data_IF_427439517347
#
_entry.id   IF_427439517347
#
_cell.length_a   1.000
_cell.length_b   1.000
_cell.length_c   1.000
_cell.angle_alpha   90.00
_cell.angle_beta   90.00
_cell.angle_gamma   90.00
#
_symmetry.space_group_name_H-M   'P 1'
#
loop_
_entity.id
_entity.type
_entity.pdbx_description
1 polymer ?
#
# COMPACT_ATOMS: atom_id res chain seq x y z
N UNK A 1 3.87 3.82 -30.79
CA UNK A 1 4.31 4.19 -29.40
C UNK A 1 4.07 2.41 -28.36
N UNK A 2 3.41 1.64 -28.21
CA UNK A 2 3.31 0.93 -27.82
C UNK A 2 4.87 -0.10 -28.27
N UNK A 3 5.57 0.38 -29.98
CA UNK A 3 6.71 -0.56 -30.13
C UNK A 3 8.08 -0.13 -29.06
N UNK A 4 7.70 0.83 -28.44
CA UNK A 4 9.14 1.43 -27.15
C UNK A 4 8.22 0.37 -26.07
N UNK A 5 7.18 0.65 -25.58
CA UNK A 5 6.78 0.35 -24.37
C UNK A 5 7.44 -1.49 -24.26
N UNK A 6 7.02 -2.36 -25.32
CA UNK A 6 7.46 -3.81 -25.48
C UNK A 6 8.56 -3.52 -25.37
N UNK A 7 10.00 -2.59 -25.96
CA UNK A 7 11.04 -3.10 -25.45
C UNK A 7 11.78 -2.64 -24.25
N UNK A 8 11.29 -1.42 -23.68
CA UNK A 8 10.76 -1.62 -22.14
C UNK A 8 10.81 -2.54 -21.02
N UNK A 9 9.48 -3.29 -21.72
CA UNK A 9 8.84 -4.45 -20.87
C UNK A 9 9.94 -5.37 -21.21
N UNK A 10 10.31 -6.13 -22.14
CA UNK A 10 11.44 -6.94 -22.27
C UNK A 10 12.45 -6.87 -21.83
N UNK A 11 12.71 -5.75 -21.66
CA UNK A 11 14.37 -5.56 -20.50
C UNK A 11 14.21 -5.33 -19.39
N UNK A 12 12.88 -4.90 -19.36
CA UNK A 12 12.36 -4.93 -17.52
C UNK A 12 12.27 -6.32 -17.01
N UNK A 13 11.58 -6.82 -18.02
CA UNK A 13 11.46 -8.86 -17.48
C UNK A 13 12.86 -9.73 -16.93
N UNK A 14 13.95 -8.99 -18.29
CA UNK A 14 15.19 -9.46 -18.38
C UNK A 14 15.41 -8.93 -17.15
N UNK A 15 15.94 -8.20 -16.75
CA UNK A 15 16.47 -7.61 -15.28
C UNK A 15 15.67 -8.20 -14.05
N UNK A 16 14.42 -8.48 -13.90
CA UNK A 16 13.82 -8.55 -12.81
C UNK A 16 13.01 -10.65 -12.95
N UNK A 17 14.21 -11.16 -13.70
CA UNK A 17 13.61 -12.66 -14.03
C UNK A 17 12.42 -12.71 -14.31
N UNK A 18 11.34 -12.53 -14.83
CA UNK A 18 10.43 -12.23 -15.24
C UNK A 18 9.75 -13.16 -16.38
N UNK A 19 8.80 -14.41 -16.18
CA UNK A 19 8.21 -15.05 -17.39
C UNK A 19 7.27 -15.40 -16.69
N UNK A 20 6.45 -15.84 -18.06
CA UNK A 20 4.66 -15.91 -17.92
C UNK A 20 4.42 -17.10 -18.50
N UNK A 21 3.05 -17.83 -18.28
CA UNK A 21 3.14 -19.05 -18.68
C UNK A 21 2.37 -19.24 -20.04
N UNK A 22 1.55 -18.49 -20.26
CA UNK A 22 0.56 -18.27 -21.96
C UNK A 22 1.22 -16.37 -22.27
N UNK A 23 0.53 -16.53 -23.37
CA UNK A 23 0.69 -15.61 -24.18
C UNK A 23 -0.48 -14.12 -23.73
N UNK A 24 -1.64 -15.08 -23.33
CA UNK A 24 -2.52 -13.96 -22.50
C UNK A 24 -2.31 -13.52 -21.68
N UNK A 25 -1.87 -14.55 -20.43
CA UNK A 25 -1.14 -13.49 -18.80
C UNK A 25 -0.18 -12.47 -19.31
N UNK A 26 0.43 -13.14 -20.18
CA UNK A 26 2.05 -11.67 -21.00
C UNK A 26 1.41 -10.74 -21.84
N UNK A 27 0.13 -10.99 -22.32
CA UNK A 27 -0.51 -9.76 -22.84
C UNK A 27 -1.00 -8.77 -21.12
N UNK A 28 -1.68 -9.49 -20.77
CA UNK A 28 -2.27 -9.23 -19.54
C UNK A 28 -1.49 -8.45 -18.61
N UNK A 29 -0.49 -9.22 -18.33
CA UNK A 29 1.05 -8.12 -17.75
C UNK A 29 1.36 -7.02 -18.48
N UNK A 30 1.74 -6.96 -19.39
CA UNK A 30 1.68 -5.89 -20.32
C UNK A 30 1.30 -4.58 -20.31
N UNK A 31 -0.44 -4.78 -20.78
CA UNK A 31 -1.19 -4.20 -19.97
C UNK A 31 -0.89 -3.40 -19.06
N UNK A 32 -1.00 -3.85 -17.70
CA UNK A 32 -0.74 -3.45 -16.51
C UNK A 32 0.55 -2.78 -16.38
N UNK A 33 1.30 -3.37 -17.07
CA UNK A 33 3.10 -2.67 -17.39
C UNK A 33 2.96 -1.53 -18.06
N UNK A 34 2.31 -1.02 -18.86
CA UNK A 34 2.04 -0.19 -19.52
C UNK A 34 1.50 1.19 -18.81
N UNK A 35 0.59 0.88 -17.92
CA UNK A 35 -0.48 1.50 -17.31
C UNK A 35 0.29 2.06 -15.99
N UNK A 36 1.20 1.44 -15.34
CA UNK A 36 2.04 1.72 -14.24
C UNK A 36 3.19 2.72 -14.90
N UNK A 37 4.11 2.37 -16.06
CA UNK A 37 5.10 3.40 -17.18
C UNK A 37 4.62 4.58 -17.18
N UNK A 38 3.35 4.79 -17.38
CA UNK A 38 2.59 6.29 -17.57
C UNK A 38 2.22 6.70 -16.78
N UNK A 39 2.10 6.00 -15.31
CA UNK A 39 2.14 6.47 -13.66
C UNK A 39 3.54 7.03 -13.50
N UNK A 40 4.47 6.76 -13.78
CA UNK A 40 5.63 7.26 -13.64
C UNK A 40 6.12 7.98 -14.31
N UNK A 41 6.10 8.12 -15.52
CA UNK A 41 6.12 9.20 -16.54
C UNK A 41 5.75 10.76 -16.04
N UNK A 42 4.09 10.07 -15.43
CA UNK A 42 3.58 11.38 -15.36
C UNK A 42 3.94 11.79 -13.78
N UNK A 43 4.13 11.56 -12.75
CA UNK A 43 4.82 11.41 -11.99
C UNK A 43 6.32 12.32 -11.94
N UNK A 44 7.08 11.44 -12.50
CA UNK A 44 8.68 12.27 -12.91
C UNK A 44 8.56 13.39 -13.84
N UNK A 45 7.10 13.74 -14.57
CA UNK A 45 7.49 15.09 -14.84
C UNK A 45 6.78 15.94 -14.30
N UNK A 46 6.23 15.97 -13.76
CA UNK A 46 5.10 16.78 -12.30
C UNK A 46 6.35 17.48 -11.22
N UNK A 47 5.73 18.41 -10.94
CA UNK A 47 6.31 19.50 -9.26
C UNK A 47 6.99 17.74 -8.61
N UNK A 48 6.19 17.15 -8.05
CA UNK A 48 6.75 16.42 -7.02
C UNK A 48 7.68 15.21 -6.93
N UNK A 49 8.13 15.09 -8.58
CA UNK A 49 9.76 14.55 -9.41
C UNK A 49 11.22 15.38 -8.11
N UNK A 50 10.88 16.29 -8.34
CA UNK A 50 11.91 17.54 -7.17
C UNK A 50 12.19 16.88 -5.51
N UNK A 51 11.10 16.09 -5.13
CA UNK A 51 10.68 15.27 -3.95
C UNK A 51 11.33 13.82 -3.82
N UNK A 52 10.79 13.12 -4.58
CA UNK A 52 11.33 11.59 -5.20
C UNK A 52 10.87 11.24 -6.59
N UNK A 53 11.21 10.43 -7.36
CA UNK A 53 11.71 9.63 -8.75
C UNK A 53 10.85 8.02 -8.11
N UNK A 54 9.64 8.00 -9.23
CA UNK A 54 9.46 6.79 -9.71
C UNK A 54 10.21 5.65 -10.23
N UNK A 55 10.12 4.54 -10.28
CA UNK A 55 10.74 3.65 -11.08
C UNK A 55 10.30 2.56 -11.04
N UNK A 56 10.33 1.83 -12.40
CA UNK A 56 10.22 0.07 -12.71
C UNK A 56 10.82 -0.43 -11.19
N UNK A 57 9.50 -1.14 -10.79
CA UNK A 57 9.88 -2.03 -9.96
C UNK A 57 9.69 -3.38 -10.40
N UNK A 58 10.38 -4.77 -9.25
CA UNK A 58 9.54 -6.37 -9.60
C UNK A 58 7.70 -5.96 -9.63
N UNK A 59 7.26 -5.64 -9.25
CA UNK A 59 5.96 -5.32 -8.74
C UNK A 59 5.46 -4.77 -10.15
N UNK A 60 5.69 -4.10 -11.27
CA UNK A 60 5.25 -3.32 -12.19
C UNK A 60 4.37 -4.05 -12.85
N UNK A 61 4.44 -4.79 -13.16
CA UNK A 61 3.51 -5.76 -13.38
C UNK A 61 2.55 -6.18 -12.95
N UNK A 62 1.87 -5.85 -11.38
CA UNK A 62 1.02 -6.33 -10.64
C UNK A 62 -0.07 -5.73 -10.47
N UNK A 63 -1.41 -5.29 -10.12
CA UNK A 63 -2.29 -4.75 -9.92
C UNK A 63 -1.92 -4.49 -8.02
N UNK A 64 -2.74 -3.50 -7.95
CA UNK A 64 -2.65 -3.44 -6.31
C UNK A 64 -3.56 -4.31 -5.09
N UNK A 65 -4.00 -5.11 -6.07
CA UNK A 65 -5.43 -5.75 -4.91
C UNK A 65 -4.21 -6.93 -5.47
N UNK A 66 -3.70 -7.75 -6.58
CA UNK A 66 -2.81 -8.78 -6.85
C UNK A 66 -1.38 -8.73 -5.67
N UNK A 67 -0.73 -7.47 -5.35
CA UNK A 67 0.20 -7.10 -4.65
C UNK A 67 -0.76 -7.85 -3.19
N UNK A 68 -2.16 -7.15 -3.08
CA UNK A 68 -2.32 -6.93 -1.66
C UNK A 68 -2.58 -8.44 -1.29
N UNK A 69 -3.07 -9.34 -2.20
CA UNK A 69 -3.25 -10.61 -1.82
C UNK A 69 -1.82 -11.21 -1.69
N UNK A 70 -1.47 -11.34 -2.70
CA UNK A 70 0.04 -12.06 -2.73
C UNK A 70 0.99 -11.30 -2.26
N UNK A 71 1.25 -10.14 -1.54
CA UNK A 71 2.73 -9.75 -0.32
C UNK A 71 2.35 -9.36 0.88
N UNK A 72 0.90 -7.92 0.89
CA UNK A 72 0.78 -7.41 2.07
C UNK A 72 -0.02 -8.67 2.62
N UNK A 73 0.67 -9.51 3.91
CA UNK A 73 -0.16 -9.73 4.74
C UNK A 73 -0.79 -8.80 5.39
N UNK A 74 -1.81 -8.29 5.53
CA UNK A 74 -2.46 -7.68 6.39
C UNK A 74 -3.72 -8.74 6.75
N UNK A 75 -3.37 -10.08 7.32
CA UNK A 75 -4.01 -10.61 8.53
C UNK A 75 -4.74 -9.37 9.44
N UNK A 76 -5.80 -9.00 9.07
CA UNK A 76 -6.50 -8.53 10.11
C UNK A 76 -7.07 -9.84 10.87
N UNK A 77 -6.28 -10.04 11.92
CA UNK A 77 -6.96 -10.72 12.90
C UNK A 77 -7.95 -10.06 13.81
N UNK A 78 -9.28 -9.73 13.35
CA UNK A 78 -9.99 -9.46 14.55
C UNK A 78 -9.97 -10.18 15.63
N UNK A 79 -8.35 -10.18 16.34
CA UNK A 79 -8.57 -10.68 17.60
C UNK A 79 -9.79 -9.99 18.48
N UNK A 80 -11.32 -9.93 18.58
CA UNK A 80 -11.78 -9.61 18.94
C UNK A 80 -11.87 -10.17 20.65
N UNK A 81 -10.77 -9.48 21.46
CA UNK A 81 -10.48 -9.64 22.66
C UNK A 81 -9.79 -8.38 23.13
N UNK A 82 -11.04 -7.32 22.86
CA UNK A 82 -10.91 -6.75 24.21
C UNK A 82 -11.63 -6.75 25.02
N UNK A 83 -11.37 -7.15 26.21
CA UNK A 83 -11.73 -7.04 27.06
C UNK A 83 -12.21 -6.05 27.99
N UNK A 84 -13.41 -5.48 27.92
CA UNK A 84 -13.48 -3.92 28.74
C UNK A 84 -14.05 -4.80 29.87
N UNK A 85 -12.97 -5.28 30.75
CA UNK A 85 -13.38 -5.30 32.25
C UNK A 85 -13.75 -3.68 32.42
N UNK A 86 -14.73 -3.67 32.78
CA UNK A 86 -15.65 -2.36 33.62
C UNK A 86 -14.69 -2.66 34.75
N UNK A 87 -13.72 -1.82 34.78
CA UNK A 87 -13.39 -1.93 36.64
C UNK A 87 -14.35 -0.96 37.12
N UNK A 88 -15.71 -0.85 37.55
CA UNK A 88 -16.08 -0.41 38.16
C UNK A 88 -15.42 -0.48 39.74
N UNK A 89 -14.61 0.26 40.12
CA UNK A 89 -14.22 0.49 41.66
C UNK A 89 -15.28 0.92 41.93
N UNK A 90 -16.14 1.00 42.37
CA UNK A 90 -16.97 1.18 43.63
C UNK A 90 -16.00 0.71 44.78
N UNK A 91 -15.68 1.95 46.06
CA UNK A 91 -15.84 1.70 47.39
C UNK A 91 -15.19 3.38 48.28
N UNK A 92 -16.11 3.73 48.56
CA UNK A 92 -16.40 4.48 49.95
C UNK A 92 -15.12 5.56 50.32
N UNK A 93 -15.47 6.47 50.33
CA UNK A 93 -15.12 7.55 51.42
C UNK A 93 -13.81 7.95 52.15
N UNK A 94 -13.83 9.76 51.78
CA UNK A 94 -12.94 10.27 52.26
C UNK A 94 -13.64 11.78 52.19
N UNK A 95 -14.87 12.29 52.99
CA UNK A 95 -14.83 13.53 53.70
C UNK A 95 -14.16 14.60 53.31
N UNK A 96 -14.92 15.52 52.89
CA UNK A 96 -15.04 16.76 52.98
C UNK A 96 -13.80 17.60 53.16
N UNK A 97 -13.48 18.64 52.59
CA UNK A 97 -13.13 20.04 52.83
C UNK A 97 -13.62 20.72 51.74
N UNK A 98 -15.01 21.70 51.99
CA UNK A 98 -14.97 22.84 51.12
C UNK A 98 -14.25 24.10 51.30
N UNK A 99 -13.31 24.40 49.81
CA UNK A 99 -13.03 25.46 50.03
C UNK A 99 -13.84 26.58 48.73
N UNK A 100 -14.31 27.95 49.48
CA UNK A 100 -15.01 28.48 48.78
C UNK A 100 -14.50 28.95 47.25
N UNK A 101 -14.69 29.04 46.11
CA UNK A 101 -14.53 30.41 45.02
C UNK A 101 -14.85 31.69 45.47
N UNK A 102 -13.74 32.56 45.82
CA UNK A 102 -14.52 34.06 45.74
C UNK A 102 -13.93 34.50 44.07
N UNK A 103 -15.50 34.87 43.90
CA UNK A 103 -15.93 35.91 43.18
C UNK A 103 -14.85 36.85 42.29
#
# INVERSE_FOLDING_TARGET
MAHKDWEIFREWKLAHAKSYPTADEEKRRFETFQQHLREIEAHNSGPDAAYYKKGLSPFSDMTFEELKIGFLKHDSVDDGLYDTETDEEEDDDKVRAACPSPK
#
